data_IF_338186886467
#
_entry.id   IF_338186886467
#
_cell.length_a   1.000
_cell.length_b   1.000
_cell.length_c   1.000
_cell.angle_alpha   90.00
_cell.angle_beta   90.00
_cell.angle_gamma   90.00
#
_symmetry.space_group_name_H-M   'P 1'
#
loop_
_entity.id
_entity.type
_entity.pdbx_description
1 polymer ?
#
# COMPACT_ATOMS: atom_id res chain seq x y z
N UNK A 1 29.89 -7.98 -10.77
CA UNK A 1 29.03 -7.24 -10.42
C UNK A 1 27.24 -8.06 -10.52
N UNK A 2 26.07 -8.75 -10.39
CA UNK A 2 25.32 -8.75 -10.36
C UNK A 2 24.77 -8.10 -10.79
N UNK A 3 23.94 -7.51 -11.98
CA UNK A 3 22.97 -6.75 -12.15
C UNK A 3 21.33 -7.42 -12.09
N UNK A 4 21.11 -7.26 -11.08
CA UNK A 4 19.26 -8.00 -10.78
C UNK A 4 19.29 -7.10 -11.94
N UNK A 5 18.03 -7.36 -12.97
CA UNK A 5 17.33 -6.30 -13.85
C UNK A 5 16.06 -6.13 -13.52
N UNK A 6 15.10 -7.07 -12.50
CA UNK A 6 13.79 -6.93 -11.73
C UNK A 6 13.57 -8.37 -10.97
N UNK A 7 12.95 -7.75 -9.81
CA UNK A 7 12.11 -8.26 -8.89
C UNK A 7 10.68 -9.00 -9.04
N UNK A 8 10.41 -10.20 -9.52
CA UNK A 8 9.16 -10.48 -9.05
C UNK A 8 8.80 -10.67 -7.95
N UNK A 9 7.40 -9.89 -7.46
CA UNK A 9 6.99 -10.63 -6.17
C UNK A 9 5.70 -10.73 -5.97
N UNK A 10 4.90 -11.54 -4.79
CA UNK A 10 4.33 -12.49 -4.36
C UNK A 10 3.90 -12.31 -3.37
N UNK A 11 2.55 -12.71 -2.87
CA UNK A 11 2.30 -12.82 -1.74
C UNK A 11 0.87 -14.14 -1.72
N UNK A 12 1.20 -14.73 -0.64
CA UNK A 12 0.69 -16.37 -0.36
C UNK A 12 1.00 -17.46 -1.67
N UNK A 13 1.83 -17.01 -2.37
CA UNK A 13 1.94 -17.94 -3.56
C UNK A 13 1.40 -17.05 -4.97
N UNK A 14 0.88 -16.03 -4.71
CA UNK A 14 -0.23 -15.70 -6.02
C UNK A 14 0.81 -14.19 -6.64
N UNK A 15 1.61 -14.35 -7.59
CA UNK A 15 1.77 -13.32 -8.35
C UNK A 15 1.17 -12.33 -8.26
N UNK A 16 1.89 -10.69 -7.79
CA UNK A 16 1.64 -9.72 -7.41
C UNK A 16 2.37 -8.69 -8.73
N UNK A 17 3.28 -8.89 -9.26
CA UNK A 17 4.10 -7.69 -10.22
C UNK A 17 5.73 -7.68 -10.17
N UNK A 18 6.13 -6.90 -10.43
CA UNK A 18 7.67 -6.49 -10.80
C UNK A 18 8.06 -5.35 -10.26
N UNK A 19 9.24 -5.21 -9.40
CA UNK A 19 10.36 -4.25 -9.42
C UNK A 19 11.72 -4.12 -10.15
N UNK A 20 12.01 -3.04 -10.17
CA UNK A 20 13.13 -2.79 -10.65
C UNK A 20 14.34 -3.01 -10.03
N UNK A 21 15.31 -3.50 -10.98
CA UNK A 21 16.55 -4.19 -9.95
C UNK A 21 17.23 -2.96 -8.92
N UNK A 22 17.32 -1.76 -9.79
CA UNK A 22 17.85 -0.46 -9.44
C UNK A 22 16.55 -0.08 -8.76
N UNK A 23 15.42 -0.09 -8.21
CA UNK A 23 14.31 0.08 -7.40
C UNK A 23 13.91 -0.66 -6.62
N UNK A 24 14.42 -1.50 -5.79
CA UNK A 24 13.79 -2.73 -4.99
C UNK A 24 12.76 -2.56 -4.39
N UNK A 25 11.62 -1.79 -4.65
CA UNK A 25 10.80 -1.60 -3.51
C UNK A 25 9.17 -1.97 -3.86
N UNK A 26 8.37 -2.36 -3.47
CA UNK A 26 7.28 -2.89 -3.37
C UNK A 26 6.53 -1.92 -2.21
N UNK A 27 5.05 -1.25 -2.45
CA UNK A 27 4.47 -1.69 -1.55
C UNK A 27 2.84 -1.93 -2.12
N UNK A 28 2.61 -2.42 -0.94
CA UNK A 28 1.27 -3.49 -0.96
C UNK A 28 0.18 -2.04 -0.52
N UNK A 29 -0.38 -1.67 -1.66
CA UNK A 29 -1.79 -0.65 -1.14
C UNK A 29 -2.40 -0.45 -0.30
N UNK A 30 -3.43 -2.23 -0.42
CA UNK A 30 -4.46 -2.74 0.03
C UNK A 30 -4.12 -4.01 0.85
N UNK A 31 -3.24 -3.86 2.05
CA UNK A 31 -3.34 -5.52 2.48
C UNK A 31 -4.44 -5.55 3.24
N UNK A 32 -5.29 -6.60 3.92
CA UNK A 32 -6.32 -6.75 4.58
C UNK A 32 -5.99 -6.27 5.95
N UNK A 33 -6.45 -5.84 7.12
CA UNK A 33 -6.01 -5.50 8.16
C UNK A 33 -5.98 -6.42 9.43
N UNK A 34 -5.00 -6.99 10.03
CA UNK A 34 -4.39 -8.14 10.97
C UNK A 34 -4.46 -9.44 10.19
N UNK A 35 -4.69 -9.51 9.12
CA UNK A 35 -4.06 -10.63 7.98
C UNK A 35 -2.33 -10.45 7.63
N UNK A 36 -1.74 -11.84 8.48
CA UNK A 36 -0.45 -11.82 8.03
C UNK A 36 -0.13 -12.79 6.81
N UNK A 37 0.17 -11.98 6.11
CA UNK A 37 0.66 -12.52 5.00
C UNK A 37 2.29 -12.92 4.14
N UNK A 38 2.44 -14.23 3.93
CA UNK A 38 3.45 -14.65 3.22
C UNK A 38 3.86 -13.57 1.69
N UNK A 39 5.43 -13.06 2.08
CA UNK A 39 5.55 -12.13 0.41
C UNK A 39 6.86 -12.48 0.44
N UNK A 40 7.01 -12.80 -0.91
CA UNK A 40 8.37 -13.89 -1.45
C UNK A 40 8.51 -12.97 -2.85
N UNK A 41 9.94 -12.66 -2.87
CA UNK A 41 10.54 -12.09 -4.25
C UNK A 41 11.59 -13.23 -4.61
N UNK A 42 11.59 -13.19 -6.13
CA UNK A 42 12.31 -13.75 -6.80
C UNK A 42 12.75 -12.93 -7.93
N UNK A 43 14.28 -12.91 -7.61
CA UNK A 43 14.81 -12.11 -8.63
C UNK A 43 15.70 -12.79 -10.23
N UNK A 44 15.28 -11.80 -10.93
CA UNK A 44 16.15 -12.45 -12.21
C UNK A 44 17.27 -11.03 -13.12
N UNK A 45 17.51 -12.36 -13.92
CA UNK A 45 18.55 -11.51 -14.81
C UNK A 45 18.64 -12.60 -15.96
N UNK A 46 19.76 -12.16 -16.81
CA UNK A 46 19.62 -13.03 -18.02
C UNK A 46 20.58 -14.11 -18.22
N UNK A 47 20.71 -14.42 -16.70
CA UNK A 47 21.32 -16.14 -15.87
C UNK A 47 20.26 -16.61 -15.75
N UNK A 48 19.23 -16.19 -15.43
CA UNK A 48 18.05 -17.20 -15.17
C UNK A 48 17.08 -16.30 -13.51
N UNK A 49 16.77 -17.00 -13.20
CA UNK A 49 15.69 -17.03 -11.65
C UNK A 49 16.81 -17.28 -10.56
N UNK A 50 16.54 -16.70 -9.27
CA UNK A 50 16.86 -17.19 -7.66
C UNK A 50 15.58 -17.94 -7.82
N UNK A 51 15.85 -19.07 -6.28
CA UNK A 51 15.04 -19.27 -5.52
C UNK A 51 14.08 -18.41 -4.48
N UNK A 52 13.06 -18.58 -4.72
CA UNK A 52 12.70 -17.25 -3.40
C UNK A 52 12.72 -16.98 -2.30
N UNK A 53 13.07 -15.79 -1.76
CA UNK A 53 13.22 -15.36 -0.62
C UNK A 53 11.62 -14.69 0.12
N UNK A 54 11.35 -15.17 1.08
CA UNK A 54 10.16 -15.29 1.83
C UNK A 54 10.79 -14.85 3.32
N UNK A 55 9.14 -13.43 3.53
CA UNK A 55 9.06 -12.80 4.91
C UNK A 55 7.91 -12.71 5.04
N UNK A 56 7.42 -12.94 6.53
CA UNK A 56 5.78 -12.54 6.80
C UNK A 56 5.63 -11.08 7.44
N UNK A 57 4.82 -10.70 6.98
CA UNK A 57 4.29 -9.38 7.01
C UNK A 57 2.29 -8.73 6.84
N UNK A 58 1.90 -7.91 7.58
CA UNK A 58 1.12 -7.24 8.14
C UNK A 58 1.17 -6.04 8.68
N UNK A 59 -0.22 -5.36 8.87
CA UNK A 59 -0.96 -3.89 8.77
C UNK A 59 -1.55 -4.42 10.25
N UNK A 60 -1.71 -3.45 11.22
CA UNK A 60 -2.31 -2.84 12.02
C UNK A 60 -3.57 -1.76 12.37
N UNK A 61 -2.65 -1.56 10.69
CA UNK A 61 -4.04 0.01 10.41
C UNK A 61 -4.40 -0.26 9.26
N UNK A 62 -5.99 0.07 9.36
CA UNK A 62 -6.85 0.14 7.94
C UNK A 62 -6.41 1.34 7.47
N UNK A 63 -5.49 1.40 6.16
CA UNK A 63 -5.46 2.28 5.72
C UNK A 63 -6.19 3.36 5.26
N UNK A 64 -6.27 4.61 5.25
CA UNK A 64 -7.98 5.15 4.88
C UNK A 64 -8.69 5.01 5.65
N UNK A 65 -9.11 4.45 7.22
CA UNK A 65 -10.25 4.68 7.94
C UNK A 65 -9.42 6.18 8.70
N UNK A 66 -9.72 7.05 8.36
CA UNK A 66 -9.17 8.65 9.08
C UNK A 66 -9.88 8.75 10.29
N UNK A 67 -11.27 8.61 10.49
CA UNK A 67 -11.82 8.45 11.90
C UNK A 67 -11.68 7.05 13.03
N UNK A 68 -11.04 6.15 12.65
CA UNK A 68 -10.69 5.42 13.43
C UNK A 68 -11.52 4.39 13.74
N UNK A 69 -12.80 4.31 13.20
CA UNK A 69 -14.28 3.43 13.55
C UNK A 69 -13.84 1.89 12.89
N UNK A 70 -12.83 2.02 12.38
CA UNK A 70 -12.65 0.46 11.82
C UNK A 70 -13.03 0.13 10.67
N UNK A 71 -13.87 1.38 9.85
CA UNK A 71 -15.14 0.62 8.66
C UNK A 71 -14.33 1.71 7.66
N UNK A 72 -13.72 1.42 6.51
CA UNK A 72 -13.89 2.18 5.58
C UNK A 72 -14.77 2.60 4.78
N UNK A 73 -15.69 3.27 4.69
CA UNK A 73 -16.47 4.36 4.46
C UNK A 73 -16.49 5.34 3.93
N UNK A 74 -17.96 6.00 3.51
CA UNK A 74 -17.64 7.49 2.94
C UNK A 74 -17.18 8.47 3.90
N UNK A 75 -17.46 8.38 5.36
CA UNK A 75 -17.51 9.24 6.44
C UNK A 75 -15.60 9.24 6.43
N UNK A 76 -15.00 8.62 6.34
CA UNK A 76 -13.32 8.96 5.58
C UNK A 76 -13.22 10.03 4.83
N UNK A 77 -13.92 9.74 3.61
CA UNK A 77 -13.86 10.36 2.40
C UNK A 77 -14.27 11.82 2.43
N UNK A 78 -15.31 11.98 3.36
CA UNK A 78 -15.59 13.42 3.80
C UNK A 78 -14.34 14.15 4.79
N UNK A 79 -13.94 13.78 5.91
CA UNK A 79 -13.00 13.69 6.38
C UNK A 79 -11.60 14.40 5.80
N UNK A 80 -11.14 13.19 4.51
CA UNK A 80 -10.32 13.37 3.42
C UNK A 80 -10.90 14.55 2.97
N UNK A 81 -11.50 14.67 2.36
CA UNK A 81 -11.93 16.12 1.87
C UNK A 81 -11.64 17.38 2.12
N UNK A 82 -12.28 17.53 3.90
CA UNK A 82 -11.95 18.51 5.02
C UNK A 82 -10.23 18.75 5.22
N UNK A 83 -9.66 17.63 4.69
CA UNK A 83 -8.29 18.26 5.00
C UNK A 83 -7.93 18.75 3.57
N UNK A 84 -7.88 18.11 2.72
CA UNK A 84 -7.76 18.15 1.06
C UNK A 84 -8.23 20.03 0.89
N UNK A 85 -9.40 20.09 1.45
CA UNK A 85 -9.51 21.87 1.40
C UNK A 85 -9.19 22.95 2.40
N UNK A 86 -8.66 22.24 3.05
CA UNK A 86 -7.91 22.84 4.49
C UNK A 86 -8.62 23.55 5.41
N UNK A 87 -9.86 23.01 5.11
CA UNK A 87 -11.26 23.20 6.03
C UNK A 87 -10.95 22.75 7.74
N UNK A 88 -10.25 21.83 7.62
CA UNK A 88 -9.57 21.14 8.71
C UNK A 88 -7.76 20.64 9.02
N UNK A 89 -7.20 20.94 9.97
CA UNK A 89 -6.16 20.26 10.15
C UNK A 89 -5.79 18.63 10.75
N UNK A 90 -5.31 17.47 9.63
CA UNK A 90 -5.35 16.59 10.22
C UNK A 90 -4.19 16.33 11.64
N UNK A 91 -4.04 15.56 12.36
CA UNK A 91 -3.33 14.99 13.52
C UNK A 91 -2.76 14.15 12.92
N UNK A 92 -1.39 13.83 13.79
CA UNK A 92 -0.15 12.98 13.25
C UNK A 92 -0.90 11.33 12.22
N UNK A 93 -1.85 10.73 13.43
CA UNK A 93 -2.27 9.71 13.32
C UNK A 93 -3.62 9.76 12.20
N UNK A 94 -4.30 10.81 11.60
CA UNK A 94 -5.08 11.06 10.63
C UNK A 94 -4.28 11.55 9.22
N UNK A 95 -3.15 12.19 9.57
CA UNK A 95 -2.69 12.24 8.23
C UNK A 95 -1.53 10.83 7.22
N UNK A 96 -1.73 10.25 8.48
CA UNK A 96 -0.80 8.89 8.08
C UNK A 96 -1.83 7.70 7.35
N UNK A 97 -2.76 7.66 7.98
CA UNK A 97 -4.14 7.12 7.62
C UNK A 97 -4.67 7.42 6.27
N UNK A 98 -4.41 8.62 5.87
CA UNK A 98 -5.19 9.54 4.79
C UNK A 98 -4.38 9.73 3.60
N UNK A 99 -2.75 9.70 3.89
CA UNK A 99 -2.13 9.83 3.14
C UNK A 99 -1.35 7.82 2.57
N UNK A 100 -2.48 7.97 1.36
CA UNK A 100 -2.93 6.27 0.76
C UNK A 100 -1.29 5.99 -0.04
N UNK A 101 -0.96 7.13 -0.79
CA UNK A 101 0.06 7.16 -2.02
C UNK A 101 1.47 7.10 -1.36
N UNK A 102 1.39 7.70 -0.14
CA UNK A 102 2.72 8.04 0.94
C UNK A 102 3.79 8.81 0.26
N UNK A 103 3.16 10.04 -0.30
CA UNK A 103 3.73 11.16 -0.70
C UNK A 103 4.04 11.93 0.35
N UNK A 104 3.53 12.17 1.21
CA UNK A 104 3.26 13.31 2.85
C UNK A 104 2.53 14.36 2.09
N UNK A 105 1.67 13.99 0.83
CA UNK A 105 0.71 15.50 0.56
C UNK A 105 -0.51 15.12 0.27
N UNK A 106 -1.95 15.63 1.43
CA UNK A 106 -3.15 15.46 0.77
C UNK A 106 -3.50 15.92 0.09
N UNK A 107 -3.34 15.72 -1.31
CA UNK A 107 -3.99 16.44 -2.41
C UNK A 107 -5.19 15.35 -3.23
N UNK A 108 -5.68 15.79 -4.56
CA UNK A 108 -6.82 14.93 -5.09
C UNK A 108 -6.29 14.05 -5.72
N UNK A 109 -4.75 13.68 -6.14
CA UNK A 109 -4.27 12.53 -6.20
C UNK A 109 -4.80 11.07 -5.13
N UNK A 110 -4.62 11.60 -3.51
CA UNK A 110 -5.37 10.65 -2.37
C UNK A 110 -6.13 10.14 -2.96
N UNK A 111 -7.25 10.62 -3.62
CA UNK A 111 -8.42 10.58 -3.28
C UNK A 111 -8.90 9.50 -4.48
N UNK A 112 -8.07 9.16 -5.33
CA UNK A 112 -7.78 7.53 -6.60
C UNK A 112 -7.83 6.70 -5.42
N UNK A 113 -6.91 6.52 -4.64
CA UNK A 113 -6.37 5.66 -3.57
C UNK A 113 -7.79 5.10 -2.88
N UNK A 114 -8.42 6.37 -2.25
CA UNK A 114 -10.00 6.07 -1.59
C UNK A 114 -10.87 4.91 -2.43
N UNK A 115 -10.89 5.40 -3.43
CA UNK A 115 -12.23 4.99 -4.58
C UNK A 115 -11.84 3.82 -5.30
N UNK A 116 -10.50 3.34 -5.14
CA UNK A 116 -10.35 2.02 -5.73
C UNK A 116 -10.12 1.34 -4.33
N UNK A 117 -9.94 1.83 -3.00
CA UNK A 117 -10.03 0.56 -1.95
C UNK A 117 -11.90 0.50 -1.30
N UNK A 118 -12.56 1.45 -1.19
CA UNK A 118 -13.83 1.16 -1.03
C UNK A 118 -14.40 0.51 -2.37
N UNK A 119 -14.14 0.48 -3.51
CA UNK A 119 -14.61 -0.58 -4.68
C UNK A 119 -14.28 -2.01 -4.00
N UNK A 120 -13.59 -2.46 -3.24
CA UNK A 120 -13.35 -3.98 -2.92
C UNK A 120 -14.20 -4.13 -1.42
N UNK A 121 -14.29 -3.00 -0.38
CA UNK A 121 -15.37 -3.12 0.73
C UNK A 121 -16.77 -4.01 0.11
N UNK A 122 -17.08 -5.13 0.15
CA UNK A 122 -18.48 -5.37 -0.04
C UNK A 122 -19.19 -6.19 0.99
#
# INVERSE_FOLDING_TARGET
>A
MLIFIEFKIYRDGIWLGISAGNNPQYVDLIPEFGIVYEYCIEAINDCGSSPWACDSGFTMVLQGDINFDNELNVLDVVILVSFVLEVAVPSEEELISADMNSDNLLNVYVCAFVLSALAYVT
#
